data_IF_440583269742
#
_entry.id   IF_440583269742
#
_cell.length_a   1.000
_cell.length_b   1.000
_cell.length_c   1.000
_cell.angle_alpha   90.00
_cell.angle_beta   90.00
_cell.angle_gamma   90.00
#
_symmetry.space_group_name_H-M   'P 1'
#
loop_
_entity.id
_entity.type
_entity.pdbx_description
1 polymer ?
#
# COMPACT_ATOMS: atom_id res chain seq x y z
N UNK A 1 7.62 -11.01 29.89
CA UNK A 1 8.29 -12.57 29.07
C UNK A 1 8.41 -12.06 28.05
N UNK A 2 9.56 -12.58 27.37
CA UNK A 2 10.02 -12.45 26.01
C UNK A 2 10.03 -13.51 25.39
N UNK A 3 8.53 -14.39 24.87
CA UNK A 3 8.72 -15.66 24.55
C UNK A 3 9.29 -15.13 23.29
N UNK A 4 10.80 -16.45 23.27
CA UNK A 4 11.71 -16.52 22.04
C UNK A 4 10.34 -16.98 20.89
N UNK A 5 10.71 -16.14 19.54
CA UNK A 5 10.26 -16.63 18.11
C UNK A 5 10.13 -17.89 18.05
N UNK A 6 9.57 -18.99 17.57
CA UNK A 6 9.25 -20.22 17.08
C UNK A 6 10.33 -19.54 15.58
N UNK A 7 11.59 -21.17 15.84
CA UNK A 7 11.92 -21.04 14.19
C UNK A 7 11.22 -20.68 13.26
N UNK A 8 11.72 -19.50 12.39
CA UNK A 8 11.30 -19.31 10.94
C UNK A 8 10.57 -20.15 10.03
N UNK A 9 11.83 -21.82 10.04
CA UNK A 9 11.85 -22.90 9.31
C UNK A 9 10.38 -23.72 9.66
N UNK A 10 10.27 -23.50 10.98
CA UNK A 10 9.07 -23.91 11.32
C UNK A 10 7.68 -23.58 11.26
N UNK A 11 7.58 -22.37 9.94
CA UNK A 11 6.27 -21.60 10.02
C UNK A 11 5.14 -22.55 9.00
N UNK A 12 5.67 -23.34 8.23
CA UNK A 12 5.09 -24.07 7.37
C UNK A 12 4.56 -23.56 5.76
N UNK A 13 5.09 -22.20 5.57
CA UNK A 13 4.92 -21.58 4.84
C UNK A 13 6.21 -21.54 3.47
N UNK A 14 5.14 -22.41 2.82
CA UNK A 14 6.18 -22.41 1.51
C UNK A 14 6.09 -21.32 0.33
N UNK A 15 5.02 -20.44 0.15
CA UNK A 15 5.08 -19.16 -0.31
C UNK A 15 4.73 -17.88 0.58
N UNK A 16 5.05 -16.79 -0.09
CA UNK A 16 5.00 -15.46 0.76
C UNK A 16 4.42 -15.02 -0.84
N UNK A 17 2.88 -14.83 -0.84
CA UNK A 17 3.02 -13.42 -1.28
C UNK A 17 2.44 -11.96 -1.15
N UNK A 18 3.34 -11.01 -1.80
CA UNK A 18 3.31 -9.81 -1.52
C UNK A 18 2.15 -9.39 -2.41
N UNK A 19 1.05 -8.55 -2.23
CA UNK A 19 -0.10 -7.96 -3.10
C UNK A 19 0.18 -6.65 -2.57
N UNK A 20 0.58 -5.50 -3.55
CA UNK A 20 0.67 -4.02 -3.47
C UNK A 20 -0.60 -3.56 -3.71
N UNK A 21 -0.84 -2.43 -3.20
CA UNK A 21 -2.05 -1.71 -3.57
C UNK A 21 -2.15 -0.46 -3.57
N UNK A 22 -2.90 0.73 -4.25
CA UNK A 22 -2.57 2.20 -4.57
C UNK A 22 -3.77 2.52 -3.35
N UNK A 23 -3.17 3.91 -3.26
CA UNK A 23 -3.67 5.32 -2.54
C UNK A 23 -4.72 4.99 -1.75
N UNK A 24 -4.73 4.09 -0.18
CA UNK A 24 -5.76 4.12 0.42
C UNK A 24 -5.21 3.92 2.00
N UNK A 25 -5.95 4.69 2.86
CA UNK A 25 -5.50 4.86 3.91
C UNK A 25 -5.94 3.88 4.84
N UNK A 26 -5.65 3.66 6.38
CA UNK A 26 -5.89 2.87 7.07
C UNK A 26 -8.04 2.99 7.39
N UNK A 27 -7.57 4.48 7.88
CA UNK A 27 -8.95 4.76 8.21
C UNK A 27 -10.20 4.24 7.30
N UNK A 28 -9.94 4.87 6.13
CA UNK A 28 -10.42 4.95 5.43
C UNK A 28 -11.34 3.66 4.40
N UNK A 29 -10.44 2.60 4.59
CA UNK A 29 -10.88 1.45 4.19
C UNK A 29 -11.18 0.79 5.83
N UNK A 30 -10.77 0.65 7.02
CA UNK A 30 -10.36 -0.31 8.11
C UNK A 30 -10.88 0.20 9.37
N UNK A 31 -11.22 1.89 9.42
CA UNK A 31 -11.26 2.27 10.66
C UNK A 31 -13.00 1.65 11.61
N UNK A 32 -13.35 1.03 10.68
CA UNK A 32 -14.40 0.51 11.28
C UNK A 32 -13.88 -0.99 12.21
N UNK A 33 -12.82 -1.44 12.17
CA UNK A 33 -12.28 -2.73 12.23
C UNK A 33 -12.17 -3.10 14.30
N UNK A 34 -13.18 -3.87 14.42
CA UNK A 34 -13.07 -3.62 15.73
C UNK A 34 -11.96 -3.84 16.84
N UNK A 35 -11.52 -2.97 17.26
CA UNK A 35 -9.94 -3.23 18.70
C UNK A 35 -8.99 -2.62 17.51
N UNK A 36 -9.14 -2.24 16.37
CA UNK A 36 -7.75 -1.85 16.14
C UNK A 36 -7.64 -0.27 16.28
N UNK A 37 -6.68 0.49 16.12
CA UNK A 37 -6.32 1.37 16.23
C UNK A 37 -6.15 2.50 15.18
N UNK A 38 -8.00 2.72 14.59
CA UNK A 38 -8.30 3.37 13.27
C UNK A 38 -9.54 3.93 14.01
N UNK A 39 -9.89 5.48 13.62
CA UNK A 39 -11.04 6.29 13.62
C UNK A 39 -11.59 6.37 12.63
N UNK A 40 -12.43 5.99 12.01
CA UNK A 40 -13.03 6.73 10.21
C UNK A 40 -14.35 7.95 10.67
N UNK A 41 -15.14 7.36 12.17
CA UNK A 41 -17.01 8.62 12.09
C UNK A 41 -16.41 9.17 13.51
N UNK A 42 -17.31 9.92 13.66
CA UNK A 42 -17.67 10.41 14.25
C UNK A 42 -16.52 12.01 14.60
N UNK A 43 -15.99 12.32 13.43
CA UNK A 43 -14.34 13.08 13.09
C UNK A 43 -15.56 14.00 12.31
N UNK A 44 -14.17 15.53 13.01
CA UNK A 44 -14.39 16.95 11.99
C UNK A 44 -13.34 17.17 11.37
N UNK A 45 -13.27 18.23 10.73
CA UNK A 45 -11.85 18.55 10.41
C UNK A 45 -12.01 19.67 9.47
N UNK A 46 -11.30 21.06 9.97
CA UNK A 46 -11.41 22.32 9.54
C UNK A 46 -11.10 22.76 8.10
N UNK A 47 -12.09 22.86 7.00
CA UNK A 47 -11.91 23.27 5.77
C UNK A 47 -11.15 24.79 5.92
N UNK A 48 -10.82 24.91 4.30
CA UNK A 48 -10.41 26.48 4.56
C UNK A 48 -10.45 27.54 4.58
N UNK A 49 -11.67 27.29 5.11
CA UNK A 49 -12.03 28.77 5.85
C UNK A 49 -12.57 28.29 7.86
N UNK A 50 -12.13 27.09 8.29
CA UNK A 50 -12.33 27.69 9.65
C UNK A 50 -13.48 26.22 9.52
N UNK A 51 -14.44 26.12 8.38
CA UNK A 51 -15.64 25.46 8.93
C UNK A 51 -15.19 23.94 9.00
N UNK A 52 -16.01 23.07 10.38
CA UNK A 52 -16.16 22.20 10.54
C UNK A 52 -16.59 21.01 9.66
N UNK A 53 -15.91 20.19 8.69
CA UNK A 53 -17.16 19.10 8.16
C UNK A 53 -16.81 17.62 8.98
N UNK A 54 -17.82 17.15 9.16
CA UNK A 54 -17.75 15.66 9.41
C UNK A 54 -17.32 14.71 8.80
N UNK A 55 -16.48 13.89 8.87
CA UNK A 55 -16.24 12.63 8.49
C UNK A 55 -17.29 11.76 8.09
N UNK A 56 -17.83 11.29 7.01
CA UNK A 56 -18.84 10.80 6.05
C UNK A 56 -18.80 9.30 4.97
N UNK A 57 -19.80 8.69 5.18
CA UNK A 57 -19.97 7.35 4.95
C UNK A 57 -19.87 7.42 3.37
N UNK A 58 -19.05 6.81 2.51
CA UNK A 58 -19.31 7.05 1.08
C UNK A 58 -20.44 6.16 0.27
N UNK A 59 -20.94 6.72 -0.21
CA UNK A 59 -22.20 5.99 -0.98
C UNK A 59 -21.75 5.29 -2.56
N UNK A 60 -20.89 5.78 -2.82
CA UNK A 60 -20.13 4.80 -4.40
C UNK A 60 -18.88 4.27 -3.93
N UNK A 61 -18.40 3.34 -4.74
CA UNK A 61 -17.27 2.79 -5.24
C UNK A 61 -16.81 3.20 -5.70
N UNK A 62 -15.51 3.97 -5.39
CA UNK A 62 -14.21 4.70 -6.52
C UNK A 62 -14.90 5.94 -6.26
N UNK A 63 -13.97 7.35 -6.10
CA UNK A 63 -14.59 8.73 -5.82
C UNK A 63 -14.63 9.53 -7.18
N UNK A 64 -15.83 8.68 -7.52
CA UNK A 64 -16.04 9.48 -8.93
C UNK A 64 -16.82 10.40 -8.78
N UNK A 65 -15.74 11.87 -9.65
CA UNK A 65 -16.26 12.76 -9.23
C UNK A 65 -15.53 13.64 -8.60
N UNK A 66 -14.45 13.15 -7.76
CA UNK A 66 -13.70 13.90 -7.21
C UNK A 66 -12.45 13.44 -7.20
N UNK A 67 -11.52 15.01 -7.13
CA UNK A 67 -10.03 14.94 -7.60
C UNK A 67 -8.99 13.81 -6.69
N UNK A 68 -8.15 12.85 -7.19
CA UNK A 68 -7.43 12.40 -6.14
C UNK A 68 -7.11 13.17 -5.15
N UNK A 69 -6.77 12.79 -3.85
CA UNK A 69 -6.66 13.71 -2.72
C UNK A 69 -5.08 13.77 -3.31
N UNK A 70 -4.50 14.85 -2.53
CA UNK A 70 -2.65 15.51 -2.97
C UNK A 70 -1.84 14.30 -1.91
N UNK A 71 -1.48 13.34 -2.66
CA UNK A 71 -0.20 12.56 -1.63
C UNK A 71 0.96 12.71 -1.84
N UNK A 72 1.38 14.01 -2.67
CA UNK A 72 2.52 14.67 -2.71
C UNK A 72 3.18 14.68 -1.11
N UNK A 73 4.51 14.91 -1.59
CA UNK A 73 5.55 15.32 -0.23
C UNK A 73 4.86 15.92 0.68
N UNK A 74 4.57 17.80 0.04
CA UNK A 74 4.56 18.20 0.69
C UNK A 74 2.78 18.54 0.85
N UNK A 75 2.54 17.66 0.32
CA UNK A 75 0.50 17.81 0.54
C UNK A 75 0.27 16.78 1.81
N UNK A 76 1.14 15.39 1.81
CA UNK A 76 1.00 14.92 2.73
C UNK A 76 1.64 15.83 4.23
N UNK A 77 2.48 16.62 4.03
CA UNK A 77 2.87 17.49 5.36
C UNK A 77 2.07 18.48 5.33
N UNK A 78 1.50 18.91 4.87
CA UNK A 78 0.08 20.02 4.93
C UNK A 78 -1.01 19.34 5.61
N UNK A 79 -0.86 18.19 5.48
CA UNK A 79 -2.06 16.96 5.81
C UNK A 79 -2.12 16.57 7.22
N UNK A 80 -1.15 16.31 7.25
CA UNK A 80 -0.18 15.66 8.80
C UNK A 80 0.03 17.08 10.28
N UNK A 81 0.04 18.33 9.47
CA UNK A 81 -0.13 19.50 10.05
C UNK A 81 1.09 19.54 11.22
N UNK A 82 2.34 19.18 11.13
CA UNK A 82 2.81 19.10 12.49
C UNK A 82 2.57 17.86 13.65
N UNK A 83 2.11 17.07 13.28
CA UNK A 83 0.97 15.75 14.15
C UNK A 83 -0.58 16.50 14.68
N UNK A 84 -0.97 17.36 14.34
CA UNK A 84 -1.92 18.18 14.48
C UNK A 84 -3.22 16.87 13.60
N UNK A 85 -2.97 16.26 12.76
CA UNK A 85 -3.76 15.60 12.03
C UNK A 85 -5.42 16.34 11.96
N UNK A 86 -5.20 17.34 11.09
CA UNK A 86 -6.32 18.46 10.85
C UNK A 86 -5.73 19.06 9.33
N UNK A 87 -5.49 18.87 8.70
CA UNK A 87 -4.48 19.58 6.96
C UNK A 87 -5.27 18.69 6.07
N UNK A 88 -5.95 17.65 5.97
CA UNK A 88 -6.98 17.23 4.84
C UNK A 88 -7.68 17.95 3.67
N UNK A 89 -8.79 18.98 4.22
CA UNK A 89 -9.02 19.74 3.98
C UNK A 89 -8.86 21.69 3.71
N UNK A 90 -7.22 21.23 4.34
CA UNK A 90 -6.92 22.81 3.71
C UNK A 90 -6.00 22.61 1.94
N UNK A 91 -5.90 20.98 1.68
CA UNK A 91 -5.50 20.77 0.53
C UNK A 91 -5.95 20.30 -0.46
N UNK A 92 -7.19 19.54 0.39
CA UNK A 92 -8.29 18.43 -0.58
C UNK A 92 -9.46 18.85 -0.79
N UNK A 93 -10.30 18.16 -1.06
CA UNK A 93 -11.35 18.34 -0.93
C UNK A 93 -12.37 17.47 0.06
N UNK A 94 -13.65 17.66 0.10
CA UNK A 94 -14.13 16.39 1.41
C UNK A 94 -13.90 15.22 0.57
N UNK A 95 -13.69 14.76 -0.52
CA UNK A 95 -13.52 12.95 -0.43
C UNK A 95 -12.20 12.76 0.28
N UNK A 96 -11.28 13.18 0.66
CA UNK A 96 -9.73 13.16 1.70
C UNK A 96 -10.40 12.54 2.84
N UNK A 97 -11.49 13.24 3.37
CA UNK A 97 -12.53 12.62 4.73
C UNK A 97 -13.66 11.74 4.57
N UNK A 98 -13.95 10.76 3.57
CA UNK A 98 -14.70 9.93 3.52
C UNK A 98 -14.17 9.03 3.42
N UNK A 99 -14.85 7.98 3.88
CA UNK A 99 -14.80 6.40 4.81
C UNK A 99 -15.68 5.83 4.07
N UNK A 100 -15.15 4.17 3.78
CA UNK A 100 -16.51 2.80 3.54
C UNK A 100 -16.50 2.29 4.74
N UNK A 101 -17.31 1.84 4.90
CA UNK A 101 -17.70 0.82 6.35
C UNK A 101 -17.93 -0.80 5.54
N UNK A 102 -18.00 -1.73 6.37
CA UNK A 102 -17.65 -3.25 6.46
C UNK A 102 -18.11 -3.87 5.57
N UNK A 103 -19.83 -3.32 5.17
CA UNK A 103 -20.20 -3.67 3.96
C UNK A 103 -19.98 -3.27 2.18
N UNK A 104 -19.07 -2.57 2.67
CA UNK A 104 -18.84 -1.91 0.88
C UNK A 104 -17.91 -2.33 0.38
N UNK A 105 -17.12 -3.12 1.29
CA UNK A 105 -16.10 -3.89 0.93
C UNK A 105 -15.99 -5.43 1.07
N UNK A 106 -15.81 -5.85 -0.45
CA UNK A 106 -16.70 -7.06 -0.68
C UNK A 106 -15.48 -8.38 -0.13
N UNK A 107 -14.34 -8.15 0.10
CA UNK A 107 -13.26 -8.58 0.31
C UNK A 107 -13.14 -8.39 1.59
N UNK A 108 -12.38 -7.17 1.72
CA UNK A 108 -11.76 -6.76 2.95
C UNK A 108 -12.50 -6.52 4.25
N UNK A 109 -14.20 -6.32 3.65
CA UNK A 109 -14.72 -6.60 5.12
C UNK A 109 -15.35 -8.12 5.77
N UNK A 110 -14.74 -8.81 4.78
CA UNK A 110 -15.09 -10.43 5.40
C UNK A 110 -13.26 -10.58 5.83
N UNK A 111 -12.65 -10.44 5.16
CA UNK A 111 -11.09 -10.98 5.31
C UNK A 111 -10.36 -10.31 6.66
N UNK A 112 -10.72 -8.88 6.89
CA UNK A 112 -9.76 -8.25 7.84
C UNK A 112 -10.31 -8.92 9.49
N UNK A 113 -11.39 -8.98 9.38
CA UNK A 113 -12.29 -9.63 11.05
C UNK A 113 -11.06 -11.09 11.09
N UNK A 114 -11.20 -12.03 10.18
CA UNK A 114 -10.99 -13.36 9.59
C UNK A 114 -9.57 -13.71 10.11
N UNK A 115 -8.63 -13.22 9.51
CA UNK A 115 -7.37 -12.95 9.58
C UNK A 115 -7.17 -11.88 10.94
N UNK A 116 -5.27 -11.62 10.52
CA UNK A 116 -4.36 -10.68 11.21
C UNK A 116 -4.70 -9.03 10.22
N UNK A 117 -4.74 -8.35 10.76
CA UNK A 117 -4.35 -6.58 10.45
C UNK A 117 -3.58 -6.35 11.37
N UNK A 118 -2.37 -4.99 10.48
CA UNK A 118 -1.56 -4.39 11.16
C UNK A 118 -2.30 -3.11 11.01
N UNK A 119 -2.89 -2.54 12.07
CA UNK A 119 -3.32 -1.88 12.77
C UNK A 119 -2.44 -0.23 13.10
N UNK A 120 -0.79 -0.51 13.10
CA UNK A 120 0.02 0.66 13.30
C UNK A 120 1.03 0.44 12.25
N UNK A 121 0.92 0.40 11.10
CA UNK A 121 1.42 -0.07 9.73
C UNK A 121 1.19 1.11 8.97
N UNK A 122 2.44 2.06 9.18
CA UNK A 122 2.87 2.96 8.40
C UNK A 122 3.37 3.13 6.51
N UNK A 123 3.15 3.68 5.88
CA UNK A 123 4.03 4.07 4.54
C UNK A 123 5.38 4.81 5.47
N UNK A 124 6.44 4.14 4.83
CA UNK A 124 7.87 4.20 4.63
C UNK A 124 8.13 6.08 4.87
N UNK A 125 7.38 6.41 4.07
CA UNK A 125 7.75 8.50 3.72
C UNK A 125 5.99 8.60 3.32
N UNK A 126 5.93 9.57 4.09
CA UNK A 126 4.90 10.68 4.20
C UNK A 126 5.04 11.29 2.29
N UNK A 127 4.36 10.95 1.46
CA UNK A 127 4.51 11.31 -0.16
C UNK A 127 4.23 10.24 -0.92
N UNK A 128 4.19 10.28 -2.16
CA UNK A 128 3.64 9.47 -3.13
C UNK A 128 4.19 7.71 -3.41
N UNK A 129 3.44 7.47 -4.71
CA UNK A 129 3.52 5.78 -4.83
C UNK A 129 5.12 5.74 -4.68
N UNK A 130 6.09 5.76 -5.67
CA UNK A 130 7.44 5.81 -6.06
C UNK A 130 8.59 5.29 -4.88
N UNK A 131 8.40 6.97 -3.97
CA UNK A 131 9.24 6.44 -2.97
C UNK A 131 8.58 5.24 -1.85
N UNK A 132 8.06 5.22 -1.35
CA UNK A 132 6.92 4.08 -1.05
C UNK A 132 7.50 2.66 -1.76
N UNK A 133 7.06 2.20 -3.18
CA UNK A 133 7.46 1.19 -4.05
C UNK A 133 8.47 1.44 -3.88
N UNK A 134 9.43 1.64 -4.05
CA UNK A 134 11.13 2.02 -3.57
C UNK A 134 11.41 1.16 -2.66
N UNK A 135 10.94 1.64 -1.41
CA UNK A 135 11.28 0.99 0.03
C UNK A 135 10.64 -0.20 -0.14
N UNK A 136 9.57 -0.22 -0.71
CA UNK A 136 8.85 -1.74 -0.65
C UNK A 136 10.08 -2.96 -0.86
N UNK A 137 10.87 -2.40 -1.98
CA UNK A 137 11.66 -3.37 -2.34
C UNK A 137 13.41 -3.47 -2.28
N UNK A 138 13.60 -2.25 -1.62
CA UNK A 138 14.91 -2.16 -1.10
C UNK A 138 15.16 -1.67 0.04
N UNK A 139 13.83 -1.45 0.89
CA UNK A 139 14.48 -0.95 2.29
C UNK A 139 14.44 0.31 2.42
N UNK A 140 14.96 1.09 1.65
CA UNK A 140 15.38 2.82 1.58
C UNK A 140 14.54 3.22 0.13
N UNK A 141 15.09 4.77 -0.16
CA UNK A 141 14.34 5.54 -0.96
C UNK A 141 15.29 6.34 -1.30
N UNK A 142 15.70 7.23 -2.79
CA UNK A 142 16.20 7.79 -2.99
C UNK A 142 15.80 9.15 -3.94
N UNK A 143 14.57 9.32 -3.29
CA UNK A 143 13.95 10.47 -3.81
C UNK A 143 12.50 10.60 -3.23
N UNK A 144 11.74 11.36 -3.46
CA UNK A 144 10.47 11.99 -2.69
C UNK A 144 9.50 12.14 -3.36
N UNK A 145 9.47 12.30 -4.63
CA UNK A 145 8.59 12.15 -5.74
C UNK A 145 8.54 10.86 -6.59
N UNK A 146 7.57 11.34 -7.95
CA UNK A 146 7.42 10.04 -8.71
C UNK A 146 8.47 10.03 -9.84
N UNK A 147 9.38 10.66 -9.76
CA UNK A 147 10.30 10.98 -10.88
C UNK A 147 10.90 9.44 -11.23
N UNK A 148 10.82 8.97 -12.95
CA UNK A 148 11.11 8.06 -13.71
C UNK A 148 12.37 7.67 -13.21
N UNK A 149 13.68 8.36 -13.25
CA UNK A 149 14.98 8.17 -12.71
C UNK A 149 15.69 6.99 -12.51
N UNK A 150 16.33 6.54 -13.64
CA UNK A 150 16.76 5.20 -12.68
C UNK A 150 17.29 4.80 -11.42
N UNK A 151 17.09 4.05 -10.79
CA UNK A 151 17.78 3.29 -9.49
C UNK A 151 18.47 1.90 -9.41
N UNK A 152 19.68 2.67 -8.54
CA UNK A 152 20.68 1.80 -8.14
C UNK A 152 20.81 0.92 -6.91
N UNK A 153 19.66 1.27 -5.83
CA UNK A 153 19.43 0.38 -4.65
C UNK A 153 19.42 -1.05 -4.86
N UNK A 154 19.94 -1.77 -3.64
CA UNK A 154 20.25 -3.32 -3.64
C UNK A 154 18.63 -3.33 -3.33
N UNK A 155 18.35 -4.93 -3.52
CA UNK A 155 16.78 -5.00 -3.22
C UNK A 155 16.62 -6.18 -3.02
N UNK A 156 15.31 -6.43 -2.20
CA UNK A 156 15.13 -7.56 -2.05
C UNK A 156 15.44 -9.07 -3.21
N UNK A 157 15.41 -8.73 -4.10
CA UNK A 157 15.85 -9.54 -5.34
C UNK A 157 16.97 -9.96 -5.72
N UNK A 158 17.93 -9.29 -4.97
CA UNK A 158 19.47 -9.11 -4.57
C UNK A 158 20.10 -10.44 -3.75
N UNK A 159 18.84 -9.95 -2.83
CA UNK A 159 19.14 -11.37 -1.37
C UNK A 159 18.49 -12.45 -1.77
N UNK A 160 17.38 -12.60 -2.34
CA UNK A 160 17.10 -14.13 -2.92
C UNK A 160 17.53 -14.61 -3.98
N UNK A 161 17.68 -14.27 -5.31
CA UNK A 161 18.64 -14.58 -5.81
C UNK A 161 20.27 -15.21 -5.71
N UNK A 162 21.00 -14.23 -4.20
CA UNK A 162 21.96 -14.75 -3.83
C UNK A 162 22.29 -16.39 -2.67
N UNK A 163 20.74 -16.26 -2.14
CA UNK A 163 20.33 -17.42 -1.31
C UNK A 163 20.21 -18.53 -1.90
N UNK A 164 19.62 -18.56 -3.48
CA UNK A 164 18.76 -19.14 -4.02
C UNK A 164 17.66 -19.60 -3.97
N UNK A 165 16.67 -18.64 -3.18
CA UNK A 165 15.30 -18.34 -3.34
C UNK A 165 14.55 -18.90 -4.59
N UNK A 166 13.42 -19.43 -4.85
CA UNK A 166 12.84 -18.81 -6.07
C UNK A 166 11.78 -17.71 -5.98
N UNK A 167 12.13 -16.73 -7.45
CA UNK A 167 11.02 -15.71 -6.82
C UNK A 167 10.78 -15.08 -7.85
N UNK A 168 9.43 -14.65 -8.18
CA UNK A 168 8.78 -13.28 -8.86
C UNK A 168 8.39 -12.43 -8.93
N UNK A 169 8.49 -11.54 -10.09
CA UNK A 169 7.91 -10.02 -9.71
C UNK A 169 7.04 -10.46 -11.07
N UNK A 170 5.42 -9.71 -10.17
CA UNK A 170 4.13 -9.79 -11.10
C UNK A 170 3.29 -8.44 -11.95
N UNK A 171 3.62 -7.85 -12.84
CA UNK A 171 3.02 -6.84 -13.02
C UNK A 171 1.79 -6.43 -13.84
N UNK A 172 1.03 -5.43 -14.18
CA UNK A 172 -0.62 -5.75 -15.25
C UNK A 172 0.09 -4.77 -16.46
N UNK A 173 0.23 -3.91 -16.14
CA UNK A 173 0.59 -2.90 -17.44
C UNK A 173 2.04 -2.39 -17.54
N UNK A 174 3.14 -1.55 -16.46
CA UNK A 174 3.86 -1.70 -16.73
C UNK A 174 4.86 -2.18 -15.50
N UNK A 175 5.97 -2.50 -15.67
CA UNK A 175 7.15 -3.23 -14.74
C UNK A 175 7.79 -1.73 -13.46
N UNK A 176 7.44 -1.69 -12.64
CA UNK A 176 7.88 -0.40 -11.78
C UNK A 176 9.29 -1.12 -11.99
N UNK A 177 9.71 -2.45 -11.58
CA UNK A 177 11.33 -2.64 -11.60
C UNK A 177 11.94 -2.40 -13.00
N UNK A 178 11.08 -1.85 -14.05
CA UNK A 178 12.31 -0.97 -15.18
C UNK A 178 13.22 -0.42 -14.42
N UNK A 179 12.87 0.82 -13.36
CA UNK A 179 13.43 1.87 -13.08
C UNK A 179 14.89 1.05 -12.33
N UNK A 180 15.65 0.06 -12.00
CA UNK A 180 16.37 -0.90 -11.98
C UNK A 180 17.06 -1.02 -13.48
N UNK A 181 16.72 -0.59 -14.68
CA UNK A 181 17.01 -1.18 -15.95
C UNK A 181 16.91 -2.54 -16.15
N UNK A 182 17.72 -3.35 -16.75
CA UNK A 182 17.80 -4.83 -17.58
C UNK A 182 17.70 -5.34 -16.14
N UNK A 183 18.53 -5.09 -15.52
CA UNK A 183 18.57 -5.83 -13.88
C UNK A 183 17.59 -7.13 -13.70
N UNK A 184 16.18 -6.93 -13.88
CA UNK A 184 15.32 -7.59 -13.19
C UNK A 184 14.26 -8.27 -14.04
N UNK A 185 14.56 -8.10 -15.57
CA UNK A 185 13.91 -8.65 -16.42
C UNK A 185 13.91 -10.04 -16.44
N UNK A 186 14.75 -10.89 -16.11
CA UNK A 186 14.74 -12.27 -15.95
C UNK A 186 13.53 -13.06 -14.81
N UNK A 187 13.27 -11.62 -13.89
CA UNK A 187 12.15 -12.16 -12.97
C UNK A 187 10.68 -11.25 -13.30
N UNK A 188 10.30 -10.70 -14.63
CA UNK A 188 9.34 -9.94 -14.47
C UNK A 188 8.48 -10.69 -15.24
N UNK A 189 7.44 -10.82 -14.98
CA UNK A 189 6.43 -11.44 -15.44
C UNK A 189 4.97 -10.66 -15.56
N UNK A 190 3.95 -11.00 -16.51
CA UNK A 190 2.39 -10.34 -16.55
C UNK A 190 1.69 -11.11 -15.19
N UNK A 191 0.82 -10.37 -14.69
CA UNK A 191 -0.04 -11.10 -14.18
C UNK A 191 -1.22 -12.05 -14.33
N UNK A 192 -1.03 -11.84 -15.64
CA UNK A 192 -2.27 -13.53 -16.31
C UNK A 192 -0.99 -14.34 -16.24
N UNK A 193 0.61 -14.44 -16.15
CA UNK A 193 1.29 -15.17 -15.79
C UNK A 193 0.99 -15.97 -13.99
N UNK A 194 0.80 -14.65 -13.26
CA UNK A 194 0.91 -14.96 -11.87
C UNK A 194 -0.09 -15.66 -11.78
N UNK A 195 -1.08 -15.45 -12.39
CA UNK A 195 -2.80 -16.26 -12.04
C UNK A 195 -2.22 -17.61 -12.59
N UNK A 196 -2.31 -17.97 -13.60
CA UNK A 196 -1.34 -19.25 -14.54
C UNK A 196 -0.35 -20.45 -13.54
N UNK A 197 0.54 -19.35 -12.70
CA UNK A 197 1.22 -19.96 -11.72
C UNK A 197 0.52 -20.80 -10.63
N UNK A 198 -0.29 -19.69 -10.10
CA UNK A 198 -1.27 -20.02 -8.49
C UNK A 198 -1.47 -21.16 -8.81
N UNK A 199 -2.55 -21.05 -10.34
CA UNK A 199 -3.61 -21.74 -10.75
C UNK A 199 -3.13 -23.80 -11.07
N UNK A 200 -1.72 -23.14 -10.89
CA UNK A 200 -0.74 -24.74 -11.22
C UNK A 200 0.14 -24.90 -10.46
N UNK A 201 -0.13 -24.81 -8.84
CA UNK A 201 0.36 -24.78 -7.73
C UNK A 201 2.18 -24.67 -8.16
N UNK A 202 2.49 -23.11 -9.32
CA UNK A 202 3.98 -23.56 -9.80
C UNK A 202 4.49 -22.07 -9.00
N UNK A 203 3.67 -21.61 -8.28
CA UNK A 203 4.28 -19.64 -7.57
C UNK A 203 5.96 -20.31 -7.09
N UNK A 204 6.69 -19.34 -7.09
CA UNK A 204 7.57 -19.30 -6.26
C UNK A 204 7.95 -19.19 -4.82
N UNK A 205 8.39 -19.70 -4.43
CA UNK A 205 8.66 -18.86 -2.81
C UNK A 205 8.56 -17.43 -2.45
N UNK A 206 9.16 -16.78 -3.35
CA UNK A 206 8.49 -15.29 -2.85
C UNK A 206 8.15 -14.66 -4.60
N UNK A 207 6.56 -14.12 -4.04
CA UNK A 207 6.15 -13.57 -4.91
C UNK A 207 5.39 -12.03 -4.65
N UNK A 208 5.72 -10.89 -5.65
CA UNK A 208 5.19 -9.96 -5.49
C UNK A 208 4.29 -9.76 -6.93
N UNK A 209 2.44 -9.31 -6.43
CA UNK A 209 2.01 -8.61 -7.31
C UNK A 209 1.58 -7.22 -6.97
N UNK A 210 1.80 -6.66 -8.40
CA UNK A 210 1.87 -5.18 -8.27
C UNK A 210 0.69 -4.74 -8.63
N UNK A 211 -0.45 -3.78 -8.43
CA UNK A 211 -1.72 -3.05 -9.12
C UNK A 211 -0.89 -2.36 -10.36
N UNK A 212 -1.75 -2.42 -11.59
CA UNK A 212 -1.34 -1.05 -12.18
C UNK A 212 -0.99 0.33 -12.21
N UNK A 213 0.19 0.56 -12.64
CA UNK A 213 0.73 1.97 -11.91
C UNK A 213 -0.13 3.49 -12.40
N UNK A 214 -0.76 3.25 -13.57
CA UNK A 214 -1.82 4.16 -14.35
C UNK A 214 -3.11 3.56 -14.04
N UNK A 215 -4.27 4.41 -13.48
CA UNK A 215 -5.54 3.82 -13.37
C UNK A 215 -6.45 4.98 -13.65
#
# INVERSE_FOLDING_TARGET
MHTDLPDPASSGIDHIVVLCMENRSFDHLLGWLPGANGRQAGLAYPDRSGVLRPTYHLGTYQGCGHPDPDHSYSGARAEYNDGACDGWLKVNDEFSIGYYGRSDLQFMGRAAPAWTAFDNWYAATLGPTFPNRIYLHSGQTDRIDDSIGQVSLPTIWDSLARAGVSHRYYYNDLPFLALWGLKYVGISHTYETFLADAATGNLPAVSYVEPPLFL
#
